data_IF_868104494251
#
_entry.id   IF_868104494251
#
_cell.length_a   1.000
_cell.length_b   1.000
_cell.length_c   1.000
_cell.angle_alpha   90.00
_cell.angle_beta   90.00
_cell.angle_gamma   90.00
#
_symmetry.space_group_name_H-M   'P 1'
#
loop_
_entity.id
_entity.type
_entity.pdbx_description
1 polymer ?
#
# COMPACT_ATOMS: atom_id res chain seq x y z
N UNK A 1 3.89 38.11 -65.79
CA UNK A 1 3.49 37.85 -64.40
C UNK A 1 4.40 36.71 -63.60
N UNK A 2 4.47 36.82 -62.34
CA UNK A 2 5.63 36.34 -61.74
C UNK A 2 4.16 34.81 -61.10
N UNK A 3 4.71 33.91 -60.97
CA UNK A 3 3.83 32.41 -60.59
C UNK A 3 3.83 33.22 -59.21
N UNK A 4 2.70 32.57 -58.81
CA UNK A 4 2.35 32.50 -56.90
C UNK A 4 3.60 31.36 -56.22
N UNK A 5 3.95 31.81 -55.01
CA UNK A 5 4.71 31.04 -53.97
C UNK A 5 4.12 29.64 -53.63
N UNK A 6 5.20 28.45 -53.58
CA UNK A 6 3.88 27.28 -53.10
C UNK A 6 3.38 27.57 -51.57
N UNK A 7 2.43 26.93 -51.34
CA UNK A 7 1.61 26.60 -49.78
C UNK A 7 2.87 26.69 -48.96
N UNK A 8 2.33 26.93 -47.63
CA UNK A 8 3.17 26.29 -46.75
C UNK A 8 2.98 24.85 -46.28
N UNK A 9 3.95 23.62 -46.29
CA UNK A 9 4.12 22.19 -46.05
C UNK A 9 3.54 22.42 -44.47
N UNK A 10 1.77 22.01 -44.64
CA UNK A 10 1.56 21.20 -43.17
C UNK A 10 1.61 20.05 -43.00
N UNK A 11 2.88 19.68 -42.84
CA UNK A 11 2.89 18.18 -42.02
C UNK A 11 3.39 18.23 -40.38
N UNK A 12 2.38 18.43 -40.15
CA UNK A 12 2.46 17.82 -38.36
C UNK A 12 3.72 16.69 -38.06
N UNK A 13 4.91 17.36 -37.27
CA UNK A 13 5.85 16.64 -37.17
C UNK A 13 5.22 15.11 -36.08
N UNK A 14 4.81 14.06 -36.08
CA UNK A 14 4.81 13.16 -35.38
C UNK A 14 5.41 13.15 -33.54
N UNK A 15 5.19 13.62 -32.58
CA UNK A 15 5.12 14.41 -31.21
C UNK A 15 5.05 12.97 -30.18
N UNK A 16 5.97 12.07 -30.65
CA UNK A 16 5.91 10.95 -29.93
C UNK A 16 6.54 11.60 -28.26
N UNK A 17 5.71 11.51 -27.44
CA UNK A 17 6.17 11.88 -25.94
C UNK A 17 5.73 12.18 -24.90
N UNK A 18 4.88 11.44 -24.07
CA UNK A 18 3.95 11.13 -23.03
C UNK A 18 3.40 12.48 -22.64
N UNK A 19 2.55 13.02 -22.50
CA UNK A 19 1.87 14.08 -21.88
C UNK A 19 1.43 13.86 -20.64
N UNK A 20 1.99 13.76 -19.56
CA UNK A 20 1.24 13.52 -18.42
C UNK A 20 0.18 14.78 -18.18
N UNK A 21 -0.88 14.20 -18.71
CA UNK A 21 -2.10 15.20 -18.17
C UNK A 21 -1.97 15.20 -17.20
N UNK A 22 -1.84 16.41 -16.90
CA UNK A 22 -2.26 17.38 -15.69
C UNK A 22 -3.75 17.58 -15.84
N UNK A 23 -4.50 16.76 -14.32
CA UNK A 23 -5.90 17.29 -14.16
C UNK A 23 -6.10 18.79 -14.52
N UNK A 24 -7.04 18.90 -15.11
CA UNK A 24 -7.38 20.31 -15.54
C UNK A 24 -7.36 20.93 -14.30
N UNK A 25 -7.42 21.95 -13.89
CA UNK A 25 -7.34 23.11 -13.03
C UNK A 25 -9.01 23.36 -12.36
N UNK A 26 -8.81 22.44 -11.07
CA UNK A 26 -10.07 22.70 -10.48
C UNK A 26 -10.80 24.01 -10.17
N UNK A 27 -12.14 23.89 -10.39
CA UNK A 27 -12.92 25.65 -10.45
C UNK A 27 -12.79 25.59 -8.95
N UNK A 28 -12.14 26.71 -7.87
CA UNK A 28 -11.75 26.96 -6.81
C UNK A 28 -13.29 27.46 -6.45
N UNK A 29 -13.79 27.67 -6.99
CA UNK A 29 -16.05 28.02 -6.47
C UNK A 29 -16.62 26.95 -6.49
N UNK A 30 -16.09 25.93 -6.75
CA UNK A 30 -16.98 24.64 -7.20
C UNK A 30 -16.98 23.98 -5.39
N UNK A 31 -19.05 24.17 -4.78
CA UNK A 31 -19.84 23.81 -4.23
C UNK A 31 -19.93 22.29 -3.65
N UNK A 32 -19.55 21.64 -4.79
CA UNK A 32 -20.31 20.41 -4.49
C UNK A 32 -19.18 19.58 -4.50
N UNK A 33 -19.13 18.03 -3.94
CA UNK A 33 -18.18 17.35 -3.65
C UNK A 33 -17.32 16.93 -4.94
N UNK A 34 -15.99 16.69 -4.31
CA UNK A 34 -15.43 15.67 -5.32
C UNK A 34 -16.22 14.35 -5.95
N UNK A 35 -16.68 13.97 -7.37
CA UNK A 35 -16.89 12.73 -7.66
C UNK A 35 -15.55 11.81 -7.50
N UNK A 36 -15.64 10.64 -7.17
CA UNK A 36 -15.30 9.71 -7.57
C UNK A 36 -13.57 9.66 -6.68
N UNK A 37 -14.54 9.58 -5.51
CA UNK A 37 -13.30 9.46 -4.37
C UNK A 37 -13.51 8.29 -3.75
N UNK A 38 -12.42 7.47 -2.95
CA UNK A 38 -11.95 6.40 -2.74
C UNK A 38 -13.59 6.34 -1.45
N UNK A 39 -13.48 4.94 -1.58
CA UNK A 39 -14.98 4.63 -0.29
C UNK A 39 -14.14 4.75 1.08
N UNK A 40 -14.57 4.48 2.47
CA UNK A 40 -13.81 4.24 3.42
C UNK A 40 -13.38 2.84 3.15
N UNK A 41 -14.05 1.61 2.86
CA UNK A 41 -13.60 0.05 3.14
C UNK A 41 -12.16 0.34 1.77
N UNK A 42 -12.21 0.58 0.91
CA UNK A 42 -10.91 1.25 0.37
C UNK A 42 -9.75 1.69 0.46
N UNK A 43 -9.99 3.04 1.22
CA UNK A 43 -9.09 3.57 1.98
C UNK A 43 -8.24 2.79 3.27
N UNK A 44 -9.22 2.40 3.97
CA UNK A 44 -8.39 1.09 4.94
C UNK A 44 -7.81 -0.01 4.20
N UNK A 45 -8.49 -0.72 3.33
CA UNK A 45 -7.76 -1.69 2.58
C UNK A 45 -6.38 -0.52 2.16
N UNK A 46 -6.38 -0.10 1.06
CA UNK A 46 -5.31 0.42 0.86
C UNK A 46 -4.55 1.09 1.75
N UNK A 47 -4.57 0.88 2.79
CA UNK A 47 -3.59 1.84 4.06
C UNK A 47 -3.37 0.22 4.86
N UNK A 48 -3.71 -0.87 4.60
CA UNK A 48 -3.16 -2.33 4.91
C UNK A 48 -2.13 -2.57 4.04
N UNK A 49 -2.91 -2.70 2.66
CA UNK A 49 -1.34 -3.03 1.55
C UNK A 49 -0.15 -2.10 1.94
N UNK A 50 -0.30 -0.69 1.48
CA UNK A 50 0.77 0.54 1.95
C UNK A 50 1.65 -0.33 2.99
N UNK A 51 1.34 -0.43 4.42
CA UNK A 51 1.64 -0.88 4.96
C UNK A 51 2.52 -2.75 5.39
N UNK A 52 2.01 -3.11 4.25
CA UNK A 52 2.58 -4.39 4.15
C UNK A 52 4.09 -4.08 3.40
N UNK A 53 4.06 -3.09 2.14
CA UNK A 53 5.47 -2.65 2.22
C UNK A 53 6.70 -2.19 2.91
N UNK A 54 6.13 -2.34 4.10
CA UNK A 54 7.10 -2.12 5.40
C UNK A 54 8.22 -3.57 6.04
N UNK A 55 7.14 -4.63 5.54
CA UNK A 55 7.76 -5.59 5.65
C UNK A 55 8.96 -5.71 4.62
N UNK A 56 9.94 -7.00 5.95
CA UNK A 56 10.94 -7.41 5.72
C UNK A 56 10.99 -8.71 5.32
N UNK A 57 9.54 -8.96 5.57
CA UNK A 57 9.60 -10.67 4.83
C UNK A 57 9.95 -10.65 3.24
N UNK A 58 11.05 -11.64 3.27
CA UNK A 58 11.16 -11.93 1.01
C UNK A 58 9.97 -12.94 0.57
N UNK A 59 8.86 -13.49 1.68
CA UNK A 59 8.31 -14.31 1.03
C UNK A 59 6.79 -13.98 1.08
N UNK A 60 6.25 -13.55 1.94
CA UNK A 60 5.07 -12.66 2.23
C UNK A 60 5.09 -11.71 2.71
N UNK A 61 4.60 -10.44 2.21
CA UNK A 61 4.49 -9.11 2.93
C UNK A 61 2.79 -8.95 3.18
N UNK A 62 2.60 -8.58 4.15
CA UNK A 62 0.97 -8.62 5.25
C UNK A 62 1.09 -7.30 5.76
N UNK A 63 -0.16 -6.69 5.66
CA UNK A 63 -0.15 -5.35 6.59
C UNK A 63 -1.73 -5.65 7.34
N UNK A 64 -2.25 -4.56 8.21
CA UNK A 64 -3.12 -5.00 8.62
C UNK A 64 -3.15 -2.85 9.39
N UNK A 65 -4.87 -2.67 9.20
CA UNK A 65 -5.43 -1.80 9.68
C UNK A 65 -6.40 -1.78 10.89
N UNK A 66 -6.61 -1.56 11.83
CA UNK A 66 -7.43 -1.75 12.81
C UNK A 66 -8.06 -0.75 13.04
N UNK A 67 -9.97 -0.40 13.02
CA UNK A 67 -10.46 0.56 12.58
C UNK A 67 -11.55 0.58 13.98
N UNK A 68 -11.99 1.69 14.18
CA UNK A 68 -13.45 1.70 15.53
C UNK A 68 -14.26 1.62 14.72
N UNK A 69 -15.38 1.61 15.43
CA UNK A 69 -16.85 1.63 14.59
C UNK A 69 -17.61 2.89 13.73
N UNK A 70 -16.48 4.20 14.33
CA UNK A 70 -16.47 5.55 13.80
C UNK A 70 -15.68 6.00 12.71
N UNK A 71 -14.83 4.96 12.03
CA UNK A 71 -13.75 5.28 11.05
C UNK A 71 -12.75 5.72 11.70
N UNK A 72 -12.43 5.85 12.77
CA UNK A 72 -10.65 6.05 13.25
C UNK A 72 -9.76 4.77 13.52
N UNK A 73 -8.89 5.43 12.36
CA UNK A 73 -7.84 4.17 12.79
C UNK A 73 -6.98 4.02 14.32
N UNK A 74 -7.07 2.84 14.71
CA UNK A 74 -6.33 2.91 15.99
C UNK A 74 -5.18 2.33 15.97
N UNK A 75 -4.81 1.17 15.08
CA UNK A 75 -3.62 0.63 14.83
C UNK A 75 -3.46 0.45 13.15
N UNK A 76 -2.15 0.41 12.62
CA UNK A 76 -1.78 -0.03 11.94
C UNK A 76 -0.23 -1.55 11.77
N UNK A 77 0.18 -1.96 11.20
CA UNK A 77 0.92 -3.19 11.71
C UNK A 77 1.27 -4.12 10.30
N UNK A 78 2.61 -4.53 10.13
CA UNK A 78 3.28 -5.55 9.30
C UNK A 78 3.72 -6.81 10.18
N UNK A 79 4.16 -7.71 9.17
CA UNK A 79 4.49 -8.81 9.85
C UNK A 79 5.87 -8.62 9.99
N UNK A 80 6.70 -8.27 10.59
CA UNK A 80 7.93 -8.61 11.16
C UNK A 80 8.46 -8.94 11.87
N UNK A 81 9.81 -8.98 12.63
CA UNK A 81 10.08 -9.59 13.65
C UNK A 81 9.79 -8.32 14.78
N UNK A 82 10.12 -8.85 16.24
CA UNK A 82 10.19 -7.94 17.50
C UNK A 82 10.70 -6.63 17.46
N UNK A 83 9.83 -5.14 17.92
CA UNK A 83 10.76 -4.76 18.26
C UNK A 83 12.31 -4.66 19.02
N UNK A 84 12.90 -4.00 18.28
CA UNK A 84 14.33 -4.06 18.99
C UNK A 84 15.48 -5.41 18.88
N UNK A 85 14.74 -6.12 17.61
CA UNK A 85 15.28 -7.14 17.06
C UNK A 85 16.04 -6.41 15.92
N UNK A 86 17.74 -7.20 15.44
CA UNK A 86 17.75 -6.57 14.03
C UNK A 86 17.32 -7.65 13.00
N UNK A 87 17.06 -7.13 12.15
CA UNK A 87 16.39 -8.31 10.55
C UNK A 87 17.59 -8.69 9.89
N UNK A 88 18.66 -8.07 10.24
CA UNK A 88 20.00 -8.97 9.82
C UNK A 88 20.67 -10.33 11.08
N UNK A 89 20.41 -10.12 11.89
CA UNK A 89 19.95 -11.25 12.71
C UNK A 89 19.67 -12.68 12.59
N UNK A 90 18.67 -12.25 12.78
CA UNK A 90 17.42 -13.08 12.94
C UNK A 90 17.45 -14.13 11.39
N UNK A 91 16.92 -15.07 11.39
CA UNK A 91 16.75 -16.13 10.01
C UNK A 91 15.21 -15.58 9.09
N UNK A 92 15.33 -15.08 8.26
CA UNK A 92 14.12 -15.08 6.96
C UNK A 92 13.32 -16.98 6.33
N UNK A 93 14.23 -17.42 6.36
CA UNK A 93 14.09 -18.86 5.95
C UNK A 93 12.64 -18.91 6.43
N UNK A 94 12.04 -19.91 5.68
CA UNK A 94 11.23 -20.60 5.68
C UNK A 94 11.42 -22.02 5.95
N UNK A 95 13.12 -22.96 5.82
CA UNK A 95 12.98 -23.86 5.88
C UNK A 95 14.53 -24.17 6.36
N UNK A 96 14.97 -24.78 7.27
CA UNK A 96 16.37 -25.03 7.41
C UNK A 96 16.53 -26.16 7.13
N UNK A 97 17.89 -25.93 6.94
CA UNK A 97 19.21 -27.04 5.64
C UNK A 97 19.13 -28.44 7.14
N UNK A 98 19.17 -28.18 8.11
CA UNK A 98 19.30 -28.96 9.48
C UNK A 98 18.26 -29.74 9.73
N UNK A 99 16.83 -29.04 9.67
CA UNK A 99 16.06 -29.61 10.46
C UNK A 99 15.88 -28.46 11.76
N UNK A 100 16.33 -27.69 11.81
CA UNK A 100 16.06 -26.91 13.26
C UNK A 100 15.37 -25.65 13.02
N UNK A 101 14.14 -25.39 14.11
CA UNK A 101 13.37 -24.68 13.81
C UNK A 101 13.86 -23.23 14.46
N UNK A 102 14.92 -23.32 15.08
CA UNK A 102 15.50 -21.57 14.57
C UNK A 102 16.07 -21.36 13.98
N UNK A 103 16.49 -22.14 12.92
CA UNK A 103 16.90 -20.90 11.62
C UNK A 103 15.94 -20.64 10.80
N UNK A 104 14.97 -20.62 10.96
CA UNK A 104 13.59 -20.53 10.69
C UNK A 104 12.91 -19.16 11.26
N UNK A 105 12.05 -18.56 10.68
CA UNK A 105 11.47 -17.17 10.86
C UNK A 105 10.72 -17.13 11.68
N UNK A 106 9.76 -18.42 11.59
CA UNK A 106 8.35 -18.77 12.18
C UNK A 106 8.88 -18.41 13.56
N UNK A 107 9.64 -19.17 14.57
CA UNK A 107 9.35 -18.70 16.39
C UNK A 107 9.91 -17.04 16.70
N UNK A 108 10.00 -16.00 15.27
CA UNK A 108 10.52 -15.01 15.59
C UNK A 108 9.75 -13.65 14.93
N UNK A 109 8.91 -14.22 13.82
CA UNK A 109 8.25 -13.06 13.21
C UNK A 109 6.48 -13.07 14.14
N UNK A 110 6.62 -11.96 14.11
CA UNK A 110 5.21 -11.27 14.62
C UNK A 110 4.20 -10.76 13.40
N UNK A 111 3.08 -11.29 13.56
CA UNK A 111 2.03 -11.22 12.73
C UNK A 111 1.33 -9.57 11.96
N UNK A 112 0.98 -9.40 11.14
CA UNK A 112 0.97 -8.12 11.09
C UNK A 112 -0.81 -7.61 11.57
N UNK A 113 -1.70 -8.34 11.95
CA UNK A 113 -2.60 -8.26 12.74
C UNK A 113 -2.22 -7.88 14.20
N UNK A 114 -1.18 -8.53 15.24
CA UNK A 114 -1.04 -8.87 16.02
C UNK A 114 -0.19 -7.37 16.16
N UNK A 115 0.92 -7.42 15.54
CA UNK A 115 1.12 -5.60 15.70
C UNK A 115 0.56 -4.29 15.76
N UNK A 116 -0.75 -4.88 14.80
CA UNK A 116 -1.59 -3.68 14.43
C UNK A 116 -2.24 -3.66 15.96
N UNK A 117 -2.74 -4.57 16.76
CA UNK A 117 -3.54 -4.50 17.87
C UNK A 117 -2.30 -3.99 18.53
N UNK A 118 -1.17 -4.35 19.07
CA UNK A 118 0.01 -4.43 19.94
C UNK A 118 0.44 -2.29 19.68
N UNK A 119 0.35 -2.02 18.47
CA UNK A 119 0.39 -0.56 18.45
C UNK A 119 -0.71 0.39 18.45
N UNK A 120 -1.93 -0.07 18.71
CA UNK A 120 -3.39 1.20 19.13
C UNK A 120 -2.84 1.56 20.86
N UNK A 121 -3.38 2.67 20.57
CA UNK A 121 -3.15 3.50 22.16
C UNK A 121 -4.65 3.63 22.85
N UNK A 122 -5.50 2.73 22.24
CA UNK A 122 -7.09 2.49 22.70
C UNK A 122 -6.59 1.37 23.68
N UNK A 123 -7.82 1.47 24.91
CA UNK A 123 -7.78 0.72 25.80
C UNK A 123 -8.28 -0.65 25.69
N UNK A 124 -8.77 -0.94 24.71
CA UNK A 124 -9.54 -2.18 24.44
C UNK A 124 -9.76 -2.54 22.65
N UNK A 125 -9.27 -3.40 21.94
CA UNK A 125 -9.27 -3.60 20.26
C UNK A 125 -10.83 -4.17 20.54
N UNK A 126 -12.02 -4.33 21.34
CA UNK A 126 -13.28 -5.46 21.33
C UNK A 126 -13.90 -4.62 20.37
N UNK A 127 -15.07 -5.37 19.35
CA UNK A 127 -15.80 -4.62 18.04
C UNK A 127 -15.26 -3.79 17.73
N UNK A 128 -14.16 -3.98 17.13
CA UNK A 128 -13.23 -2.95 16.11
C UNK A 128 -13.26 -4.13 14.93
N UNK A 129 -13.22 -3.40 13.26
CA UNK A 129 -12.85 -3.77 12.42
C UNK A 129 -11.35 -3.98 11.96
N UNK A 130 -10.96 -5.24 11.81
CA UNK A 130 -9.50 -5.57 11.14
C UNK A 130 -9.37 -5.95 9.59
N UNK A 131 -8.56 -4.43 8.82
CA UNK A 131 -8.58 -4.80 7.51
C UNK A 131 -7.42 -5.15 7.41
N UNK A 132 -6.96 -6.34 6.78
CA UNK A 132 -5.42 -6.96 6.57
C UNK A 132 -5.59 -7.72 5.17
N UNK A 133 -4.07 -6.89 4.38
CA UNK A 133 -3.64 -7.54 2.99
C UNK A 133 -4.05 -9.23 3.03
N UNK A 134 -5.07 -10.06 2.59
CA UNK A 134 -5.02 -11.21 2.08
C UNK A 134 -4.19 -11.58 0.98
N UNK A 135 -3.04 -12.40 1.33
CA UNK A 135 -1.78 -12.62 0.84
C UNK A 135 -2.17 -14.32 -0.40
N UNK A 136 -3.09 -14.31 -0.27
CA UNK A 136 -3.20 -15.19 -1.56
C UNK A 136 -3.28 -14.45 -2.54
N UNK A 137 -2.74 -15.36 -3.81
CA UNK A 137 -2.61 -14.98 -4.82
C UNK A 137 -3.95 -14.93 -5.96
N UNK A 138 -4.98 -15.37 -5.14
CA UNK A 138 -6.05 -15.69 -6.44
C UNK A 138 -7.50 -14.46 -5.94
N UNK A 139 -6.65 -12.96 -5.15
CA UNK A 139 -7.79 -12.03 -5.43
C UNK A 139 -6.51 -10.79 -6.29
N UNK A 140 -6.60 -11.10 -7.07
CA UNK A 140 -6.69 -9.75 -8.24
C UNK A 140 -7.49 -10.04 -9.22
#
# INVERSE_FOLDING_TARGET
>A
QSPPPPPPCTEPLPVNGCAARHPPAQDPFKTTKREGFISWDDYFMAIAFLSAERSKDPNRQVGACLVSQEGIILGIGYNGFPRGCSDDKLPWAKKSARGDPLETKYPYVVHAEVNAILNTNHASAAGQVCYFRSPSPFFN
#
